data_IF_061913910489
#
_entry.id   IF_061913910489
#
_cell.length_a   1.000
_cell.length_b   1.000
_cell.length_c   1.000
_cell.angle_alpha   90.00
_cell.angle_beta   90.00
_cell.angle_gamma   90.00
#
_symmetry.space_group_name_H-M   'P 1'
#
loop_
_entity.id
_entity.type
_entity.pdbx_description
1 polymer ?
#
# COMPACT_ATOMS: atom_id res chain seq x y z
N UNK A 1 1.07 -2.56 7.13
CA UNK A 1 1.70 -1.95 7.03
C UNK A 1 0.33 -0.60 7.59
N UNK A 2 0.82 0.42 7.72
CA UNK A 2 0.06 1.53 8.93
C UNK A 2 -1.23 1.03 9.39
N UNK A 3 -0.87 0.65 10.50
CA UNK A 3 -2.51 -0.17 10.71
C UNK A 3 -3.11 0.49 11.42
N UNK A 4 -2.90 2.07 11.74
CA UNK A 4 -4.08 2.55 12.32
C UNK A 4 -4.52 2.49 13.68
N UNK A 5 -5.65 2.02 13.45
CA UNK A 5 -6.74 1.87 14.34
C UNK A 5 -7.17 -0.15 14.84
N UNK A 6 -6.34 -0.83 13.84
CA UNK A 6 -6.64 -1.79 13.55
C UNK A 6 -7.85 -2.97 13.10
N UNK A 7 -8.55 -1.72 12.73
CA UNK A 7 -10.01 -2.20 11.96
C UNK A 7 -9.86 -3.13 10.22
N UNK A 8 -9.14 -2.70 10.20
CA UNK A 8 -8.39 -3.38 8.58
C UNK A 8 -7.82 -5.25 9.01
N UNK A 9 -7.09 -5.05 10.11
CA UNK A 9 -7.06 -6.27 10.69
C UNK A 9 -7.60 -7.61 11.17
N UNK A 10 -8.70 -6.64 12.21
CA UNK A 10 -9.83 -7.52 12.46
C UNK A 10 -11.29 -7.94 11.13
N UNK A 11 -10.62 -7.08 10.50
CA UNK A 11 -11.59 -7.33 8.98
C UNK A 11 -11.46 -8.32 8.35
N UNK A 12 -10.03 -8.61 8.19
CA UNK A 12 -9.35 -9.71 7.11
C UNK A 12 -9.30 -10.73 8.33
N UNK A 13 -9.43 -10.76 9.83
CA UNK A 13 -9.48 -12.29 10.77
C UNK A 13 -10.70 -12.77 10.86
N UNK A 14 -11.52 -11.37 10.71
CA UNK A 14 -13.55 -12.06 10.96
C UNK A 14 -13.45 -12.76 9.51
N UNK A 15 -13.41 -11.97 8.33
CA UNK A 15 -13.13 -12.88 7.02
C UNK A 15 -12.53 -14.43 6.93
N UNK A 16 -11.43 -14.42 7.46
CA UNK A 16 -10.94 -15.45 8.11
C UNK A 16 -11.53 -16.53 8.24
N UNK A 17 -12.03 -16.31 9.66
CA UNK A 17 -12.16 -17.39 10.68
C UNK A 17 -14.01 -17.61 10.19
N UNK A 18 -14.45 -16.47 9.47
CA UNK A 18 -15.98 -16.89 9.23
C UNK A 18 -16.60 -17.31 7.76
N UNK A 19 -15.46 -17.27 7.23
CA UNK A 19 -15.83 -17.53 5.55
C UNK A 19 -14.85 -18.58 4.93
N UNK A 20 -13.91 -18.90 5.64
CA UNK A 20 -12.96 -19.81 4.52
C UNK A 20 -12.42 -21.41 5.68
N UNK A 21 -11.78 -22.01 4.73
CA UNK A 21 -11.63 -23.33 5.06
C UNK A 21 -10.72 -23.19 6.32
N UNK A 22 -9.93 -22.05 5.97
CA UNK A 22 -8.54 -22.03 7.41
C UNK A 22 -9.37 -21.30 8.95
N UNK A 23 -10.48 -21.14 8.82
CA UNK A 23 -11.52 -20.52 9.91
C UNK A 23 -11.20 -21.42 10.73
N UNK A 24 -11.78 -22.73 9.93
CA UNK A 24 -11.92 -23.84 10.61
C UNK A 24 -11.00 -25.02 11.24
N UNK A 25 -10.02 -24.07 10.67
CA UNK A 25 -8.49 -24.68 10.85
C UNK A 25 -7.24 -23.77 12.11
N UNK A 26 -8.37 -23.13 12.84
CA UNK A 26 -7.15 -22.10 13.99
C UNK A 26 -6.58 -22.92 14.76
N UNK A 27 -7.56 -23.87 15.21
CA UNK A 27 -6.58 -24.29 16.45
C UNK A 27 -5.14 -25.37 16.44
N UNK A 28 -5.35 -25.82 14.89
CA UNK A 28 -4.17 -26.60 14.20
C UNK A 28 -3.33 -26.12 13.54
N UNK A 29 -3.77 -25.05 12.95
CA UNK A 29 -2.69 -23.77 12.41
C UNK A 29 -3.27 -22.69 12.39
N UNK A 30 -2.81 -22.22 13.21
CA UNK A 30 -3.31 -20.75 13.89
C UNK A 30 -2.52 -19.64 13.15
N UNK A 31 -3.61 -18.36 12.60
CA UNK A 31 -2.64 -17.09 12.25
C UNK A 31 -2.17 -16.64 12.94
N UNK A 32 -0.86 -15.98 12.63
CA UNK A 32 0.24 -14.61 13.34
C UNK A 32 -0.97 -13.50 12.70
N UNK A 33 -1.04 -12.29 13.04
CA UNK A 33 -1.48 -11.22 13.23
C UNK A 33 -0.26 -10.09 13.33
N UNK A 34 0.25 -9.37 12.76
CA UNK A 34 0.82 -8.43 12.86
C UNK A 34 0.16 -6.78 12.26
N UNK A 35 -0.06 -6.03 13.32
CA UNK A 35 -0.26 -4.58 13.07
C UNK A 35 0.90 -3.45 13.08
N UNK A 36 1.60 -3.32 12.43
CA UNK A 36 2.69 -2.31 12.47
C UNK A 36 2.10 -0.96 11.76
N UNK A 37 3.15 0.31 12.63
CA UNK A 37 2.50 1.50 12.28
C UNK A 37 3.77 2.16 13.05
N UNK A 38 4.00 3.51 12.32
CA UNK A 38 5.15 4.15 12.62
C UNK A 38 4.97 5.16 13.63
N UNK A 39 3.35 5.49 14.05
CA UNK A 39 2.60 6.09 14.95
C UNK A 39 2.39 5.74 16.42
N UNK A 40 3.11 6.38 17.44
CA UNK A 40 2.78 5.16 18.34
C UNK A 40 1.57 5.22 19.33
N UNK A 41 0.72 6.49 19.24
CA UNK A 41 -0.65 6.40 19.53
C UNK A 41 -1.64 5.82 18.55
N UNK A 42 -1.13 5.32 17.50
CA UNK A 42 -1.91 4.81 16.58
C UNK A 42 -1.73 2.50 17.27
N UNK A 43 -0.76 2.55 17.50
CA UNK A 43 -0.35 1.10 18.20
C UNK A 43 -0.84 1.16 19.40
N UNK A 44 -1.12 2.21 20.48
CA UNK A 44 -1.76 2.11 21.22
C UNK A 44 -3.15 1.45 21.09
N UNK A 45 -3.90 2.41 20.26
CA UNK A 45 -5.30 2.25 19.44
C UNK A 45 -5.57 0.69 18.99
N UNK A 46 -4.72 0.25 18.17
CA UNK A 46 -4.98 -0.74 17.66
C UNK A 46 -4.59 -1.88 19.19
N UNK A 47 -4.03 -2.34 19.84
CA UNK A 47 -3.72 -2.65 20.46
C UNK A 47 -4.78 -3.31 21.53
N UNK A 48 -5.31 -2.07 22.19
CA UNK A 48 -6.89 -1.87 22.50
C UNK A 48 -8.07 -2.28 21.86
N UNK A 49 -8.27 -1.46 20.71
CA UNK A 49 -8.99 -2.44 19.66
C UNK A 49 -9.28 -3.80 19.37
N UNK A 50 -8.37 -4.51 19.01
CA UNK A 50 -7.79 -5.79 18.32
C UNK A 50 -8.17 -6.67 20.23
N UNK A 51 -7.86 -6.23 21.20
CA UNK A 51 -8.11 -7.00 22.63
C UNK A 51 -9.71 -7.09 22.85
N UNK A 52 -9.95 -6.15 22.53
CA UNK A 52 -11.81 -5.88 22.91
C UNK A 52 -12.43 -6.94 21.70
N UNK A 53 -11.51 -6.90 20.26
CA UNK A 53 -12.60 -7.66 19.56
C UNK A 53 -11.63 -9.33 20.13
N UNK A 54 -10.95 -9.80 20.50
CA UNK A 54 -10.83 -10.54 21.44
C UNK A 54 -10.06 -11.02 19.93
N UNK A 55 -8.90 -10.68 19.54
CA UNK A 55 -7.92 -11.03 18.21
C UNK A 55 -6.78 -10.87 18.70
N UNK A 56 -5.30 -11.59 18.73
CA UNK A 56 -4.44 -11.97 19.21
C UNK A 56 -3.38 -10.88 17.87
N UNK A 57 -2.87 -10.38 18.20
CA UNK A 57 -1.53 -9.67 16.94
C UNK A 57 -0.61 -9.08 17.59
N UNK A 58 0.58 -9.62 16.96
CA UNK A 58 1.86 -8.73 17.57
C UNK A 58 1.61 -6.99 17.05
N UNK A 59 2.10 -6.29 17.76
CA UNK A 59 1.37 -4.73 17.53
C UNK A 59 3.23 -4.35 17.59
N UNK A 60 3.80 -3.56 16.37
CA UNK A 60 4.95 -3.21 16.76
C UNK A 60 4.97 -2.08 15.65
N UNK A 61 6.27 -0.63 16.07
CA UNK A 61 7.00 0.11 15.43
C UNK A 61 6.99 -0.37 13.80
N UNK A 62 6.74 0.37 12.99
CA UNK A 62 7.59 0.17 11.33
C UNK A 62 7.20 1.32 10.42
N UNK A 63 8.08 1.75 9.85
CA UNK A 63 7.89 2.86 8.55
C UNK A 63 7.62 2.17 7.52
N UNK A 64 6.61 2.70 6.39
CA UNK A 64 6.61 1.95 5.18
C UNK A 64 7.76 2.33 4.09
N UNK A 65 8.43 3.24 4.16
CA UNK A 65 9.84 3.32 3.71
C UNK A 65 11.11 2.64 4.45
N UNK A 66 11.11 1.43 5.46
CA UNK A 66 11.69 0.64 5.79
C UNK A 66 11.47 -0.40 6.06
N UNK A 67 11.06 -1.65 5.09
CA UNK A 67 11.05 -2.70 5.07
C UNK A 67 11.83 -3.77 5.78
N UNK A 68 12.90 -3.05 5.47
CA UNK A 68 14.32 -3.95 6.28
C UNK A 68 13.66 -4.18 7.82
N UNK A 69 13.63 -2.95 8.10
CA UNK A 69 14.23 -2.97 9.85
C UNK A 69 12.77 -3.37 10.32
N UNK A 70 11.17 -3.44 9.83
CA UNK A 70 10.37 -4.29 10.10
C UNK A 70 10.85 -6.04 9.57
N UNK A 71 11.54 -6.39 8.73
CA UNK A 71 12.22 -7.85 8.85
C UNK A 71 12.87 -8.09 9.99
N UNK A 72 13.89 -7.25 10.00
CA UNK A 72 14.67 -7.75 11.11
C UNK A 72 13.78 -7.78 12.58
N UNK A 73 13.44 -6.65 12.93
CA UNK A 73 12.52 -6.56 14.16
C UNK A 73 11.96 -8.04 14.31
N UNK A 74 10.63 -8.43 13.21
CA UNK A 74 10.28 -9.23 13.37
C UNK A 74 10.83 -10.88 13.52
N UNK A 75 11.90 -11.07 12.74
CA UNK A 75 12.87 -12.24 12.69
C UNK A 75 13.48 -11.87 14.42
N UNK A 76 14.01 -11.26 14.62
CA UNK A 76 14.50 -11.04 15.95
C UNK A 76 13.42 -11.19 17.25
N UNK A 77 12.49 -10.38 17.17
CA UNK A 77 11.74 -10.68 18.33
C UNK A 77 11.11 -11.48 18.48
N UNK A 78 9.95 -12.54 17.58
CA UNK A 78 9.45 -13.27 17.64
C UNK A 78 9.75 -14.72 16.33
N UNK A 79 10.84 -14.43 15.74
CA UNK A 79 11.46 -15.61 15.05
C UNK A 79 10.32 -15.65 13.64
N UNK A 80 9.76 -14.60 13.02
CA UNK A 80 9.09 -14.74 12.13
C UNK A 80 10.23 -13.90 11.17
N UNK A 81 9.62 -14.86 9.43
CA UNK A 81 10.22 -14.04 8.24
C UNK A 81 9.52 -13.39 7.98
N UNK A 82 9.44 -12.01 7.45
CA UNK A 82 8.18 -11.24 6.68
C UNK A 82 7.65 -11.44 5.13
N UNK A 83 8.85 -12.68 4.58
CA UNK A 83 8.66 -13.44 3.55
C UNK A 83 7.40 -14.16 3.90
N UNK A 84 6.89 -14.87 5.16
CA UNK A 84 6.37 -15.46 5.40
C UNK A 84 4.60 -15.37 5.43
N UNK A 85 4.59 -13.74 5.57
CA UNK A 85 3.69 -13.35 5.58
C UNK A 85 2.77 -12.88 4.22
N UNK A 86 1.40 -12.70 4.50
CA UNK A 86 0.91 -11.99 3.45
C UNK A 86 0.83 -10.66 3.95
N UNK A 87 1.49 -10.00 3.24
CA UNK A 87 1.67 -8.13 3.30
C UNK A 87 0.29 -7.36 3.38
N UNK A 88 -0.22 -6.39 3.82
CA UNK A 88 -1.85 -5.82 3.71
C UNK A 88 -0.98 -4.28 3.84
N UNK A 89 -1.64 -3.55 3.34
CA UNK A 89 -1.84 -1.59 3.80
C UNK A 89 -2.82 -1.59 2.77
N UNK A 90 -3.72 -0.10 3.64
CA UNK A 90 -4.35 0.57 2.59
C UNK A 90 -4.13 1.84 2.15
N UNK A 91 -4.35 2.68 1.40
CA UNK A 91 -4.11 4.04 1.26
C UNK A 91 -3.22 4.45 1.73
N UNK A 92 -1.71 3.88 1.46
CA UNK A 92 -0.47 4.20 2.29
C UNK A 92 0.38 4.51 1.69
N UNK A 93 0.68 3.97 0.22
CA UNK A 93 1.96 4.07 -0.70
C UNK A 93 2.07 5.74 -0.98
N UNK A 94 1.10 5.93 -1.59
CA UNK A 94 1.05 7.83 -2.05
C UNK A 94 1.28 8.19 -0.50
N UNK A 95 1.21 8.24 0.54
CA UNK A 95 1.55 9.24 1.63
C UNK A 95 3.04 8.20 2.06
N UNK A 96 3.73 7.98 1.47
CA UNK A 96 5.06 7.54 2.22
C UNK A 96 6.22 9.10 2.27
N UNK A 97 7.00 8.98 3.02
CA UNK A 97 8.05 10.29 3.38
C UNK A 97 8.78 10.40 1.78
N UNK A 98 8.45 11.73 1.07
CA UNK A 98 9.24 11.43 -0.30
C UNK A 98 10.78 11.59 0.39
N UNK A 99 11.64 10.89 -0.53
CA UNK A 99 12.87 11.15 -0.70
C UNK A 99 13.35 10.76 -1.82
N UNK A 100 13.98 11.91 -2.42
CA UNK A 100 14.76 12.14 -3.55
C UNK A 100 14.99 10.70 -4.31
N UNK A 101 15.22 9.75 -5.48
CA UNK A 101 15.23 8.76 -5.96
C UNK A 101 17.24 8.68 -5.93
N UNK A 102 17.56 7.82 -5.83
CA UNK A 102 19.12 7.83 -5.40
C UNK A 102 19.74 7.14 -6.85
N UNK A 103 18.41 6.57 -7.31
CA UNK A 103 18.87 5.86 -9.40
C UNK A 103 17.90 6.51 -10.23
N UNK A 104 18.36 7.75 -10.80
CA UNK A 104 17.33 8.34 -11.98
C UNK A 104 17.63 7.88 -13.17
N UNK A 105 16.72 6.91 -13.93
CA UNK A 105 16.46 6.29 -14.98
C UNK A 105 16.77 6.98 -16.20
N UNK A 106 18.05 7.31 -16.51
CA UNK A 106 18.50 7.88 -17.77
C UNK A 106 17.17 8.08 -19.04
N UNK A 107 16.56 8.64 -19.39
CA UNK A 107 15.46 8.41 -20.58
C UNK A 107 14.24 8.00 -19.97
N UNK A 108 14.08 7.83 -19.18
CA UNK A 108 12.04 7.16 -18.79
C UNK A 108 11.33 8.24 -19.43
N UNK A 109 10.51 7.36 -20.06
CA UNK A 109 9.52 8.12 -20.28
C UNK A 109 7.74 7.98 -19.50
N UNK A 110 8.07 8.79 -18.68
CA UNK A 110 6.96 8.74 -17.79
C UNK A 110 5.36 8.96 -18.95
N UNK A 111 4.59 7.74 -18.26
CA UNK A 111 3.20 7.86 -18.55
C UNK A 111 2.16 8.77 -17.80
N UNK A 112 2.75 9.22 -16.58
CA UNK A 112 1.89 9.80 -15.53
C UNK A 112 1.46 11.12 -15.97
N UNK A 113 0.44 11.79 -16.28
CA UNK A 113 -0.05 13.02 -16.51
C UNK A 113 -0.49 13.57 -15.26
N UNK A 114 -0.31 13.52 -13.79
CA UNK A 114 -0.51 14.02 -12.45
C UNK A 114 0.39 15.29 -12.89
N UNK A 115 0.48 15.94 -11.60
CA UNK A 115 0.87 17.39 -11.42
C UNK A 115 1.95 17.18 -9.87
N UNK A 116 2.59 17.24 -9.71
CA UNK A 116 3.82 16.41 -8.70
C UNK A 116 4.37 17.49 -8.20
N UNK A 117 4.62 17.92 -6.93
CA UNK A 117 5.31 19.27 -5.92
C UNK A 117 5.93 18.33 -4.98
N UNK A 118 6.92 18.81 -4.33
CA UNK A 118 7.42 18.46 -2.97
C UNK A 118 7.74 19.99 -2.73
N UNK A 119 7.38 20.74 -1.37
CA UNK A 119 7.82 21.86 -0.53
C UNK A 119 7.71 22.89 -1.71
N UNK A 120 6.76 22.84 -2.67
CA UNK A 120 6.13 24.17 -3.38
C UNK A 120 6.92 24.08 -4.77
N UNK A 121 8.05 22.96 -4.50
CA UNK A 121 8.75 22.85 -6.18
C UNK A 121 8.58 21.86 -6.96
N UNK A 122 8.58 22.11 -8.19
CA UNK A 122 7.67 20.58 -9.36
C UNK A 122 8.79 20.26 -9.33
N UNK A 123 8.02 18.71 -9.12
CA UNK A 123 8.79 17.50 -9.52
C UNK A 123 8.44 17.06 -11.32
N UNK A 124 9.62 16.56 -11.79
CA UNK A 124 9.05 15.51 -12.87
C UNK A 124 8.47 14.27 -12.88
N UNK A 125 7.45 14.59 -13.24
CA UNK A 125 6.47 12.82 -13.59
C UNK A 125 7.31 11.29 -13.34
N UNK A 126 8.93 11.62 -14.08
CA UNK A 126 10.10 10.66 -14.42
C UNK A 126 10.37 10.36 -12.99
N UNK A 127 10.55 11.37 -12.32
CA UNK A 127 10.97 11.08 -11.08
C UNK A 127 10.54 10.50 -9.54
N UNK A 128 9.07 11.25 -10.07
CA UNK A 128 8.41 10.03 -9.07
C UNK A 128 7.79 8.45 -9.31
N UNK A 129 7.94 8.64 -10.52
CA UNK A 129 7.72 6.99 -10.94
C UNK A 129 9.05 6.30 -10.58
N UNK A 130 10.41 6.93 -10.75
CA UNK A 130 11.74 6.02 -9.86
C UNK A 130 11.75 6.32 -8.57
N UNK A 131 11.22 7.45 -7.91
CA UNK A 131 10.48 6.89 -6.58
C UNK A 131 10.04 5.91 -5.83
N UNK A 132 8.80 6.18 -6.69
CA UNK A 132 7.85 4.49 -6.44
C UNK A 132 8.36 3.67 -6.90
N UNK A 133 9.48 3.46 -8.02
CA UNK A 133 9.92 2.14 -8.22
C UNK A 133 11.12 1.71 -7.34
N UNK A 134 12.03 2.58 -6.49
CA UNK A 134 12.75 2.71 -5.70
C UNK A 134 12.10 1.93 -4.25
N UNK A 135 10.74 2.57 -3.60
CA UNK A 135 9.81 2.09 -2.44
C UNK A 135 9.28 0.78 -2.74
N UNK A 136 8.94 0.28 -4.07
CA UNK A 136 8.73 -1.09 -4.21
C UNK A 136 9.33 -2.09 -4.43
N UNK A 137 10.66 -1.94 -5.29
CA UNK A 137 12.28 -2.51 -4.68
C UNK A 137 12.88 -2.99 -3.19
N UNK A 138 11.93 -1.80 -2.17
CA UNK A 138 12.55 -2.10 -0.92
C UNK A 138 11.65 -3.05 -0.47
N UNK A 139 10.68 -3.22 -0.84
CA UNK A 139 9.64 -4.25 -0.79
C UNK A 139 9.53 -5.57 -1.73
N UNK A 140 10.14 -5.88 -2.58
CA UNK A 140 9.71 -6.81 -3.38
C UNK A 140 10.56 -8.01 -2.83
N UNK A 141 11.52 -7.89 -2.00
CA UNK A 141 12.21 -9.28 -1.36
C UNK A 141 11.09 -9.80 -0.07
N UNK A 142 10.34 -9.13 0.34
CA UNK A 142 9.58 -9.50 1.23
C UNK A 142 7.97 -10.16 0.76
N UNK A 143 7.55 -9.88 -0.55
CA UNK A 143 6.26 -9.88 -0.76
C UNK A 143 6.41 -10.70 -2.23
N UNK A 144 7.37 -11.27 -2.58
CA UNK A 144 7.03 -12.17 -3.99
C UNK A 144 6.12 -13.43 -3.33
N UNK A 145 6.70 -14.25 -2.62
CA UNK A 145 5.94 -15.46 -2.27
C UNK A 145 4.24 -15.41 -2.09
N UNK A 146 3.56 -14.81 -0.87
CA UNK A 146 2.38 -14.92 -0.46
C UNK A 146 1.90 -13.28 -0.92
N UNK A 147 2.24 -12.16 -1.67
CA UNK A 147 1.83 -10.98 -2.66
C UNK A 147 1.61 -10.26 -0.79
N UNK A 148 1.68 -8.63 -1.74
CA UNK A 148 1.16 -7.50 -1.19
C UNK A 148 -0.39 -6.96 -1.55
N UNK A 149 -1.40 -7.34 -0.99
CA UNK A 149 -2.71 -6.85 -1.14
C UNK A 149 -2.65 -5.22 -0.52
N UNK A 150 -2.99 -4.74 -1.64
CA UNK A 150 -2.43 -3.46 -1.37
C UNK A 150 -3.99 -2.70 -2.03
N UNK A 151 -4.52 -2.08 -1.19
CA UNK A 151 -5.42 -0.65 -1.61
C UNK A 151 -5.10 0.62 -1.63
N UNK A 152 -5.23 1.30 -2.56
CA UNK A 152 -4.86 2.35 -3.24
C UNK A 152 -5.50 3.40 -3.69
N UNK A 153 -5.03 4.85 -3.54
CA UNK A 153 -6.10 6.40 -4.20
C UNK A 153 -5.00 6.37 -5.29
N UNK A 154 -5.61 7.14 -6.74
CA UNK A 154 -5.28 6.97 -7.65
C UNK A 154 -5.98 8.34 -8.05
N UNK A 155 -5.03 9.04 -9.33
CA UNK A 155 -5.64 10.49 -9.97
C UNK A 155 -5.78 9.85 -11.49
N UNK A 156 -6.60 10.22 -12.04
CA UNK A 156 -6.95 10.19 -13.75
C UNK A 156 -6.87 11.20 -14.36
N UNK A 157 -7.11 11.23 -15.61
CA UNK A 157 -6.70 12.51 -16.59
C UNK A 157 -7.79 13.91 -16.43
N UNK A 158 -6.71 15.01 -16.05
CA UNK A 158 -7.75 16.03 -16.36
C UNK A 158 -8.53 16.15 -17.08
N UNK A 159 -8.99 16.08 -18.61
CA UNK A 159 -9.84 15.93 -18.83
C UNK A 159 -11.18 14.93 -18.71
N UNK A 160 -10.58 13.96 -18.59
CA UNK A 160 -11.86 12.74 -17.58
C UNK A 160 -12.34 13.64 -16.63
N UNK A 161 -11.19 14.08 -15.52
CA UNK A 161 -11.74 14.47 -14.48
C UNK A 161 -12.66 15.93 -14.73
N UNK A 162 -12.50 16.71 -15.42
CA UNK A 162 -13.28 17.86 -16.09
C UNK A 162 -14.52 17.42 -16.95
N UNK A 163 -14.48 16.11 -17.56
CA UNK A 163 -15.89 15.73 -17.74
C UNK A 163 -16.93 15.09 -17.15
N UNK A 164 -16.61 14.77 -15.96
CA UNK A 164 -16.88 13.62 -14.77
C UNK A 164 -17.17 14.90 -13.57
N UNK A 165 -16.96 15.85 -13.48
CA UNK A 165 -17.26 16.59 -12.00
C UNK A 165 -18.55 15.99 -11.40
N UNK A 166 -18.43 16.42 -10.36
CA UNK A 166 -19.32 15.86 -9.19
C UNK A 166 -19.51 14.21 -9.65
N UNK A 167 -19.00 13.31 -10.08
CA UNK A 167 -19.10 11.79 -10.65
C UNK A 167 -17.79 11.20 -9.93
N UNK A 168 -16.62 11.86 -9.70
CA UNK A 168 -15.26 11.59 -9.13
C UNK A 168 -14.81 12.43 -8.45
N UNK A 169 -13.82 12.41 -7.20
CA UNK A 169 -13.29 12.64 -5.99
C UNK A 169 -12.03 13.39 -6.48
N UNK A 170 -11.64 13.08 -8.12
CA UNK A 170 -10.23 13.26 -8.53
C UNK A 170 -10.27 14.64 -8.47
N UNK A 171 -10.86 15.70 -8.37
CA UNK A 171 -10.83 17.04 -8.31
C UNK A 171 -10.46 17.46 -6.78
N UNK A 172 -11.05 17.31 -5.78
CA UNK A 172 -10.93 17.36 -4.62
C UNK A 172 -9.15 16.36 -4.08
N UNK A 173 -9.23 15.08 -4.60
CA UNK A 173 -7.90 14.29 -4.08
C UNK A 173 -6.34 15.01 -4.70
N UNK A 174 -6.19 15.37 -5.65
CA UNK A 174 -5.39 15.65 -6.79
C UNK A 174 -4.57 16.97 -6.15
N UNK A 175 -6.41 17.72 -5.68
CA UNK A 175 -5.47 19.19 -5.03
C UNK A 175 -5.26 18.81 -3.54
N UNK A 176 -5.85 18.27 -2.80
CA UNK A 176 -5.79 17.92 -1.29
C UNK A 176 -4.14 17.30 -1.18
N UNK A 177 -4.04 16.52 -2.19
CA UNK A 177 -2.67 15.36 -1.92
C UNK A 177 -1.37 16.08 -2.55
N UNK A 178 -1.83 16.95 -3.62
CA UNK A 178 -0.39 17.92 -4.40
C UNK A 178 -0.34 18.80 -3.60
N UNK A 179 -1.36 19.48 -2.69
CA UNK A 179 -0.72 20.38 -1.65
C UNK A 179 -0.45 20.04 -0.37
N UNK A 180 -0.28 18.87 -0.19
CA UNK A 180 0.27 18.34 0.89
C UNK A 180 1.65 16.76 0.60
N UNK A 181 2.17 17.34 -0.21
CA UNK A 181 3.45 16.11 -0.62
C UNK A 181 3.18 14.97 -0.60
N UNK A 182 2.00 14.43 -1.03
CA UNK A 182 1.01 13.03 -1.18
C UNK A 182 1.49 12.89 -2.89
N UNK A 183 1.26 11.51 -2.96
CA UNK A 183 1.77 11.11 -4.68
C UNK A 183 1.16 10.29 -4.84
N UNK A 184 -0.06 10.87 -5.59
CA UNK A 184 -1.21 9.72 -6.13
C UNK A 184 -0.61 9.35 -7.31
N UNK A 185 -0.50 8.36 -8.24
CA UNK A 185 -0.24 8.00 -9.79
C UNK A 185 -1.52 7.28 -10.12
N UNK A 186 -1.64 7.38 -11.66
CA UNK A 186 -2.79 6.51 -12.05
C UNK A 186 -2.30 4.75 -12.06
N UNK A 187 -3.35 4.44 -12.14
CA UNK A 187 -3.37 2.87 -12.24
C UNK A 187 -2.34 2.67 -12.99
N UNK A 188 -2.42 2.81 -14.39
CA UNK A 188 -1.65 2.14 -15.30
C UNK A 188 -0.25 2.68 -14.95
N UNK A 189 0.41 3.85 -14.29
CA UNK A 189 1.42 3.73 -13.80
C UNK A 189 2.09 3.17 -12.81
N UNK A 190 1.08 2.91 -11.41
CA UNK A 190 1.49 1.53 -10.63
C UNK A 190 1.72 0.11 -10.62
N UNK A 191 0.95 -0.01 -11.67
CA UNK A 191 1.24 -1.49 -12.27
C UNK A 191 1.99 -1.58 -13.15
N UNK A 192 2.58 -0.27 -14.07
CA UNK A 192 4.24 -0.39 -14.78
C UNK A 192 5.30 0.03 -13.85
N UNK A 193 4.86 0.46 -13.18
CA UNK A 193 6.37 0.78 -11.70
C UNK A 193 6.45 -0.61 -10.92
N UNK A 194 5.29 -1.31 -10.65
CA UNK A 194 5.16 -2.57 -9.80
C UNK A 194 5.90 -3.77 -10.49
N UNK A 195 5.72 -3.31 -11.54
CA UNK A 195 6.01 -4.71 -12.93
C UNK A 195 7.60 -4.72 -12.74
N UNK A 196 7.89 -3.62 -13.19
CA UNK A 196 9.70 -2.97 -13.26
C UNK A 196 10.30 -3.40 -11.59
N UNK A 197 9.48 -3.32 -10.50
CA UNK A 197 10.30 -4.26 -9.68
C UNK A 197 10.09 -5.49 -9.10
N UNK A 198 9.01 -6.15 -10.19
CA UNK A 198 9.28 -8.32 -10.13
C UNK A 198 7.78 -8.03 -10.01
N UNK A 199 6.89 -7.20 -9.40
CA UNK A 199 5.68 -7.13 -8.41
C UNK A 199 4.21 -6.93 -10.06
N UNK A 200 3.33 -8.09 -10.17
CA UNK A 200 2.54 -8.16 -11.42
C UNK A 200 1.00 -8.18 -10.23
N UNK A 201 0.49 -7.45 -10.69
CA UNK A 201 -1.19 -7.79 -9.95
C UNK A 201 -1.95 -8.93 -10.51
N UNK A 202 -2.44 -9.61 -9.62
CA UNK A 202 -3.28 -11.17 -10.07
C UNK A 202 -4.39 -10.33 -10.56
N UNK A 203 -4.66 -11.04 -11.94
CA UNK A 203 -6.35 -10.19 -12.66
C UNK A 203 -7.10 -10.83 -11.56
N UNK A 204 -7.04 -11.73 -10.97
CA UNK A 204 -8.35 -12.32 -10.39
C UNK A 204 -9.12 -11.63 -9.15
N UNK A 205 -7.84 -10.83 -8.62
CA UNK A 205 -8.04 -10.23 -7.60
C UNK A 205 -8.26 -8.75 -7.54
N UNK A 206 -7.63 -8.45 -8.77
CA UNK A 206 -7.39 -7.07 -9.15
C UNK A 206 -9.02 -6.34 -9.28
N UNK A 207 -9.29 -4.70 -8.25
CA UNK A 207 -10.72 -4.46 -8.87
C UNK A 207 -10.09 -2.40 -8.68
N UNK A 208 -10.74 -2.22 -9.36
CA UNK A 208 -10.87 -0.77 -9.55
C UNK A 208 -12.40 -0.21 -9.09
N UNK A 209 -12.28 1.13 -8.82
CA UNK A 209 -13.48 1.89 -7.99
C UNK A 209 -13.62 3.17 -8.47
N UNK A 210 -14.31 3.93 -9.04
CA UNK A 210 -15.65 2.89 -9.76
C UNK A 210 -14.98 1.94 -10.94
N UNK A 211 -15.89 1.04 -11.31
CA UNK A 211 -15.14 0.20 -12.34
C UNK A 211 -15.62 1.01 -13.97
N UNK A 212 -14.48 1.59 -14.32
CA UNK A 212 -14.17 2.77 -15.20
C UNK A 212 -13.22 3.05 -15.68
N UNK A 213 -13.17 3.95 -16.63
CA UNK A 213 -11.76 5.24 -16.66
C UNK A 213 -11.89 5.94 -15.64
N UNK A 214 -12.61 6.35 -14.92
CA UNK A 214 -12.92 7.69 -14.04
C UNK A 214 -12.48 7.00 -12.67
N UNK A 215 -11.69 5.39 -12.06
CA UNK A 215 -11.43 4.73 -11.13
C UNK A 215 -10.13 5.71 -10.50
N UNK A 216 -10.48 5.96 -9.06
CA UNK A 216 -9.63 7.10 -8.45
C UNK A 216 -9.20 5.77 -7.00
N UNK A 217 -9.74 4.62 -7.03
CA UNK A 217 -9.62 3.85 -5.92
C UNK A 217 -9.02 2.54 -6.71
N UNK A 218 -7.95 1.58 -6.04
CA UNK A 218 -8.07 0.11 -6.72
C UNK A 218 -7.39 -1.03 -5.63
N UNK A 219 -7.49 -2.02 -6.05
CA UNK A 219 -7.24 -3.45 -5.33
C UNK A 219 -6.44 -4.24 -6.06
N UNK A 220 -5.23 -4.78 -5.36
CA UNK A 220 -4.63 -5.08 -5.64
C UNK A 220 -3.95 -6.72 -5.26
N UNK A 221 -3.41 -7.78 -5.30
CA UNK A 221 -2.84 -8.34 -5.00
C UNK A 221 -1.64 -8.47 -5.85
N UNK A 222 -0.50 -7.96 -5.26
CA UNK A 222 1.18 -7.99 -6.56
C UNK A 222 1.77 -8.74 -5.58
N UNK A 223 2.82 -9.55 -6.76
CA UNK A 223 3.18 -10.73 -6.50
C UNK A 223 4.30 -10.88 -7.51
N UNK A 224 5.43 -11.67 -6.58
CA UNK A 224 6.52 -12.31 -7.94
C UNK A 224 5.72 -12.91 -8.47
N UNK A 225 6.40 -13.55 -10.13
CA UNK A 225 6.31 -14.17 -10.76
C UNK A 225 6.85 -16.08 -10.05
#
# INVERSE_FOLDING_TARGET
>A
MGCGNGAFIEHIYTVIERQTLRGKMLDDYPLFLVGADYNQAALKVTRANLIKADIWAKIIWGDIGQPDLLANDLLENYNIDLKDLLNVRTFLDHNRIWEMPKEITKNRVSHSIGAFAHRGERISNSVVEDNLLEHLIKWSPYVQKFGLLMIELHTIAPNLTAANLGKTAATAYDATHGFSDQYIVEIPVLHKIAAEAGLYPDANFFRRFPDSNIATVSINLLKGV
#
